data_IF_290224780956
#
_entry.id   IF_290224780956
#
_cell.length_a   1.000
_cell.length_b   1.000
_cell.length_c   1.000
_cell.angle_alpha   90.00
_cell.angle_beta   90.00
_cell.angle_gamma   90.00
#
_symmetry.space_group_name_H-M   'P 1'
#
loop_
_entity.id
_entity.type
_entity.pdbx_description
1 polymer ?
#
# COMPACT_ATOMS: atom_id res chain seq x y z
N UNK A 1 -18.23 30.26 -8.51
CA UNK A 1 -17.03 29.45 -8.95
C UNK A 1 -15.93 29.08 -7.89
N UNK A 2 -15.99 28.61 -7.09
CA UNK A 2 -15.73 28.41 -5.99
C UNK A 2 -13.99 27.53 -6.27
N UNK A 3 -13.03 28.21 -6.33
CA UNK A 3 -11.60 27.34 -6.30
C UNK A 3 -11.49 26.63 -4.99
N UNK A 4 -11.47 24.70 -5.58
CA UNK A 4 -11.06 24.11 -4.57
C UNK A 4 -9.38 24.68 -4.36
N UNK A 5 -9.45 25.31 -2.67
CA UNK A 5 -7.53 25.18 -2.45
C UNK A 5 -6.96 24.16 -2.95
N UNK A 6 -5.89 24.07 -3.45
CA UNK A 6 -5.09 23.32 -3.85
C UNK A 6 -4.05 22.91 -2.64
N UNK A 7 -5.12 21.86 -1.96
CA UNK A 7 -4.31 20.67 -1.52
C UNK A 7 -3.01 20.27 -1.91
N UNK A 8 -1.89 20.85 -1.80
CA UNK A 8 -0.56 19.98 -1.73
C UNK A 8 -0.16 18.70 -1.61
N UNK A 9 -0.82 17.77 -2.11
CA UNK A 9 -0.68 16.46 -2.07
C UNK A 9 0.51 16.11 -2.44
N UNK A 10 0.77 14.94 -1.18
CA UNK A 10 2.64 14.84 -1.18
C UNK A 10 2.06 13.11 -1.68
N UNK A 11 2.88 12.95 -1.75
CA UNK A 11 3.22 11.05 -2.22
C UNK A 11 2.42 10.40 -0.68
N UNK A 12 1.91 9.20 -0.96
CA UNK A 12 1.41 8.69 -0.27
C UNK A 12 0.26 7.89 -0.51
N UNK A 13 -0.08 7.27 0.34
CA UNK A 13 -1.46 6.17 0.68
C UNK A 13 -3.48 6.95 0.63
N UNK A 14 -3.60 6.74 0.41
CA UNK A 14 -4.97 7.42 1.05
C UNK A 14 -5.52 6.69 2.37
N UNK A 15 -5.32 5.37 2.06
CA UNK A 15 -5.43 4.50 3.29
C UNK A 15 -4.26 4.87 4.67
N UNK A 16 -3.70 5.84 4.68
CA UNK A 16 -2.58 5.99 5.40
C UNK A 16 -2.91 7.40 6.57
N UNK A 17 -4.38 7.74 6.23
CA UNK A 17 -4.43 9.06 6.74
C UNK A 17 -3.95 9.77 8.19
N UNK A 18 -4.42 7.91 8.90
CA UNK A 18 -3.57 8.40 10.45
C UNK A 18 -2.25 8.11 10.74
N UNK A 19 -1.54 8.89 11.84
CA UNK A 19 -0.54 8.62 12.02
C UNK A 19 -0.13 7.42 12.71
N UNK A 20 0.31 6.73 12.80
CA UNK A 20 1.12 5.39 13.41
C UNK A 20 1.25 5.95 14.91
N UNK A 21 0.68 5.09 15.99
CA UNK A 21 0.96 4.97 16.91
C UNK A 21 1.12 4.01 17.78
N UNK A 22 1.89 3.33 18.97
CA UNK A 22 2.31 2.48 19.63
C UNK A 22 3.32 2.07 19.59
N UNK A 23 4.40 0.82 19.90
CA UNK A 23 4.84 0.15 20.26
C UNK A 23 4.59 -1.10 20.31
N UNK A 24 5.19 -2.62 19.94
CA UNK A 24 4.82 -3.65 20.22
C UNK A 24 5.18 -3.91 21.89
N UNK A 25 4.93 -4.40 22.83
CA UNK A 25 5.35 -5.29 23.80
C UNK A 25 6.32 -6.17 23.34
N UNK A 26 7.49 -6.49 24.78
CA UNK A 26 8.46 -7.53 24.05
C UNK A 26 7.54 -8.98 24.04
N UNK A 27 8.49 -9.82 22.90
CA UNK A 27 7.94 -11.12 22.79
C UNK A 27 9.32 -12.25 22.90
N UNK A 28 9.56 -12.72 23.72
CA UNK A 28 10.68 -13.81 23.54
C UNK A 28 11.39 -14.41 22.39
N UNK A 29 12.02 -13.96 21.91
CA UNK A 29 12.68 -14.44 21.05
C UNK A 29 12.37 -13.87 19.50
N UNK A 30 11.87 -12.45 19.77
CA UNK A 30 11.49 -11.71 18.86
C UNK A 30 12.22 -9.90 19.08
N UNK A 31 12.84 -9.96 17.92
CA UNK A 31 13.77 -8.76 17.46
C UNK A 31 12.68 -7.59 16.48
N UNK A 32 12.57 -7.02 17.55
CA UNK A 32 11.44 -5.86 16.52
C UNK A 32 11.99 -4.99 16.19
N UNK A 33 13.40 -4.39 16.45
CA UNK A 33 14.13 -3.99 15.77
C UNK A 33 15.16 -4.13 14.19
N UNK A 34 15.36 -5.71 14.29
CA UNK A 34 15.67 -6.51 13.33
C UNK A 34 14.09 -6.24 12.14
N UNK A 35 13.02 -6.83 12.70
CA UNK A 35 12.17 -6.66 12.04
C UNK A 35 11.24 -5.53 11.23
N UNK A 36 11.69 -4.47 11.96
CA UNK A 36 11.34 -2.77 11.16
C UNK A 36 12.39 -2.85 10.58
N UNK A 37 13.58 -2.78 10.24
CA UNK A 37 14.89 -3.26 9.25
C UNK A 37 14.21 -3.76 8.25
N UNK A 38 13.84 -4.54 8.14
CA UNK A 38 13.18 -5.90 7.06
C UNK A 38 12.31 -4.92 6.80
N UNK A 39 11.41 -4.66 7.35
CA UNK A 39 9.82 -3.82 6.68
C UNK A 39 10.52 -3.00 5.62
N UNK A 40 11.44 -1.84 6.42
CA UNK A 40 12.37 -0.72 5.78
C UNK A 40 12.64 -1.07 4.20
N UNK A 41 13.62 -2.55 4.42
CA UNK A 41 13.96 -2.85 3.10
C UNK A 41 13.29 -3.46 2.34
N UNK A 42 11.92 -3.96 2.66
CA UNK A 42 11.20 -3.95 1.64
C UNK A 42 9.92 -3.04 0.89
N UNK A 43 10.70 -1.83 1.50
CA UNK A 43 9.50 -0.24 1.49
C UNK A 43 8.44 -0.23 1.73
N UNK A 44 8.34 -1.02 3.17
CA UNK A 44 7.16 -0.43 3.96
C UNK A 44 7.75 0.47 5.40
N UNK A 45 6.76 1.16 5.87
CA UNK A 45 6.99 2.07 7.13
C UNK A 45 7.43 1.17 8.37
N UNK A 46 8.14 1.38 9.22
CA UNK A 46 8.70 1.02 10.24
C UNK A 46 8.07 1.20 11.11
N UNK A 47 7.41 2.20 11.15
CA UNK A 47 6.35 3.33 12.54
C UNK A 47 5.06 2.47 12.49
N UNK A 48 4.37 2.44 11.19
CA UNK A 48 3.11 2.28 11.13
C UNK A 48 2.98 0.11 11.07
N UNK A 49 4.54 -0.52 11.18
CA UNK A 49 4.78 -1.65 11.36
C UNK A 49 4.66 -2.22 12.51
N UNK A 50 5.52 -1.04 13.31
CA UNK A 50 5.32 -1.11 14.94
C UNK A 50 3.91 -1.11 15.56
N UNK A 51 3.13 0.15 14.73
CA UNK A 51 1.55 0.50 15.61
C UNK A 51 0.93 -0.98 15.30
N UNK A 52 1.19 -1.39 13.87
CA UNK A 52 -0.06 -2.45 13.47
C UNK A 52 0.11 -3.47 14.24
N UNK A 53 2.21 -4.02 14.54
CA UNK A 53 1.75 -5.20 15.41
C UNK A 53 1.04 -5.11 17.14
N UNK A 54 1.28 -4.30 17.75
CA UNK A 54 1.25 -3.64 18.72
C UNK A 54 -0.59 -4.04 18.80
N UNK A 55 -1.02 -3.48 18.24
CA UNK A 55 -2.12 -3.67 17.75
C UNK A 55 -2.90 -5.20 17.91
N UNK A 56 -2.02 -5.58 17.05
CA UNK A 56 -2.77 -7.19 16.74
C UNK A 56 -2.27 -8.27 17.47
N UNK A 57 -1.12 -7.90 18.68
CA UNK A 57 -0.83 -8.35 19.71
C UNK A 57 -1.88 -8.33 21.14
N UNK A 58 -2.15 -6.98 21.23
CA UNK A 58 -3.35 -7.02 21.87
C UNK A 58 -4.75 -7.55 22.10
N UNK A 59 -5.38 -7.04 20.40
CA UNK A 59 -5.98 -7.73 20.13
C UNK A 59 -6.64 -9.32 20.05
N UNK A 60 -5.04 -10.19 19.59
CA UNK A 60 -5.61 -11.93 19.98
C UNK A 60 -4.95 -12.01 21.33
N UNK A 61 -4.42 -10.98 22.17
CA UNK A 61 -4.55 -11.11 23.60
C UNK A 61 -3.20 -12.49 23.84
N UNK A 62 -1.83 -12.53 22.78
CA UNK A 62 -1.03 -13.35 23.26
C UNK A 62 -0.22 -13.44 21.81
N UNK A 63 0.48 -13.70 21.48
CA UNK A 63 1.82 -14.14 20.52
C UNK A 63 1.84 -15.83 19.67
N UNK A 64 0.91 -16.47 20.22
CA UNK A 64 1.08 -17.23 19.80
C UNK A 64 0.67 -17.67 17.92
N UNK A 65 0.09 -16.48 17.54
CA UNK A 65 0.23 -15.79 15.97
C UNK A 65 1.37 -15.00 15.61
N UNK A 66 2.25 -14.62 16.30
CA UNK A 66 2.92 -13.50 16.32
C UNK A 66 3.55 -13.36 14.42
N UNK A 67 3.84 -14.30 13.74
CA UNK A 67 4.58 -14.41 12.97
C UNK A 67 3.90 -14.28 11.53
N UNK A 68 2.07 -14.38 11.49
CA UNK A 68 1.62 -14.14 10.94
C UNK A 68 1.03 -12.77 11.33
N UNK A 69 0.95 -12.09 12.31
CA UNK A 69 0.26 -11.05 12.65
C UNK A 69 1.57 -9.96 12.33
N UNK A 70 2.78 -10.28 12.34
CA UNK A 70 3.58 -9.62 11.87
C UNK A 70 3.81 -9.57 10.33
N UNK A 71 3.78 -10.44 9.65
CA UNK A 71 3.43 -10.36 7.66
C UNK A 71 2.12 -9.47 8.28
N UNK A 72 1.36 -9.63 8.35
CA UNK A 72 -0.08 -8.76 7.82
C UNK A 72 0.34 -7.40 8.35
N UNK A 73 1.07 -6.95 9.59
CA UNK A 73 1.20 -5.72 9.58
C UNK A 73 2.28 -4.56 8.52
N UNK A 74 3.54 -5.99 8.19
CA UNK A 74 4.32 -5.77 7.46
C UNK A 74 3.13 -5.33 6.18
N UNK A 75 2.61 -5.89 5.31
CA UNK A 75 2.00 -5.91 4.29
C UNK A 75 1.67 -3.96 4.40
N UNK A 76 0.70 -4.58 5.55
CA UNK A 76 -0.48 -3.05 6.04
C UNK A 76 0.57 -1.70 5.70
N UNK A 77 2.03 -1.85 6.27
CA UNK A 77 3.13 -0.54 6.28
C UNK A 77 3.40 -0.15 5.40
N UNK A 78 3.08 -1.01 4.29
CA UNK A 78 3.65 -0.89 2.47
C UNK A 78 4.20 -1.56 2.11
N UNK A 79 4.65 -2.89 3.01
CA UNK A 79 5.61 -3.91 2.40
C UNK A 79 5.09 -5.05 1.39
N UNK A 80 5.01 -4.56 0.30
CA UNK A 80 4.38 -5.21 -0.96
C UNK A 80 4.28 -6.49 -0.96
N UNK A 81 5.71 -7.30 -0.76
CA UNK A 81 6.23 -8.44 -1.10
C UNK A 81 5.66 -9.69 0.19
N UNK A 82 5.06 -9.25 0.78
CA UNK A 82 4.22 -9.58 2.07
C UNK A 82 2.91 -9.82 1.88
N UNK A 83 2.01 -9.32 0.81
CA UNK A 83 0.86 -9.16 0.46
C UNK A 83 0.38 -10.58 0.24
N UNK A 84 1.16 -11.72 -0.06
CA UNK A 84 0.00 -12.62 -0.72
C UNK A 84 0.31 -14.06 0.32
N UNK A 85 1.37 -13.82 1.10
CA UNK A 85 1.85 -14.49 2.44
C UNK A 85 0.75 -14.28 2.78
N UNK A 86 0.62 -12.77 3.44
CA UNK A 86 -0.13 -12.31 5.08
C UNK A 86 -1.63 -12.58 4.45
N UNK A 87 -1.95 -12.71 2.91
CA UNK A 87 -3.64 -12.78 2.95
C UNK A 87 -3.74 -14.51 2.76
N UNK A 88 -2.69 -15.41 2.63
CA UNK A 88 -2.44 -16.86 2.87
C UNK A 88 -2.96 -17.07 3.92
N UNK A 89 -2.09 -16.65 5.07
CA UNK A 89 -2.33 -16.73 6.55
C UNK A 89 -3.64 -16.06 7.55
N UNK A 90 -4.39 -15.16 7.10
CA UNK A 90 -5.63 -14.48 7.34
C UNK A 90 -6.56 -15.98 7.26
N UNK A 91 -6.27 -16.72 6.21
CA UNK A 91 -7.45 -17.81 5.72
C UNK A 91 -7.01 -18.92 6.98
N UNK A 92 -6.03 -18.86 7.64
CA UNK A 92 -5.92 -20.18 8.36
C UNK A 92 -5.89 -19.59 10.14
N UNK A 93 -5.74 -18.17 9.95
CA UNK A 93 -5.60 -17.99 11.14
C UNK A 93 -7.70 -18.57 12.24
N UNK A 94 -7.37 -18.73 13.72
CA UNK A 94 -8.49 -18.78 14.40
C UNK A 94 -8.68 -17.45 15.05
N UNK A 95 -10.07 -17.80 15.82
CA UNK A 95 -10.76 -16.41 16.07
C UNK A 95 -9.75 -15.27 17.02
N UNK A 96 -8.62 -15.53 17.57
CA UNK A 96 -8.07 -14.55 18.09
C UNK A 96 -6.81 -13.90 17.49
N UNK A 97 -6.10 -14.66 16.29
CA UNK A 97 -5.58 -14.36 15.21
C UNK A 97 -6.21 -13.77 14.28
N UNK A 98 -7.62 -13.68 14.10
CA UNK A 98 -8.65 -13.03 13.14
C UNK A 98 -8.60 -11.71 13.85
N UNK A 99 -8.97 -11.70 14.74
CA UNK A 99 -9.07 -10.05 15.81
C UNK A 99 -7.62 -9.66 16.04
N UNK A 100 -6.76 -10.23 15.97
CA UNK A 100 -5.31 -9.45 15.81
C UNK A 100 -5.13 -8.97 14.19
N UNK A 101 -4.94 -9.83 13.03
CA UNK A 101 -5.31 -9.56 11.50
C UNK A 101 -6.44 -8.41 11.49
N UNK A 102 -7.51 -8.10 12.17
CA UNK A 102 -8.27 -7.11 11.76
C UNK A 102 -7.31 -5.57 12.33
N UNK A 103 -6.77 -5.62 13.54
CA UNK A 103 -6.75 -4.87 14.21
C UNK A 103 -5.26 -4.43 13.77
N UNK A 104 -4.57 -5.64 12.74
CA UNK A 104 -3.25 -5.02 12.16
C UNK A 104 -3.62 -4.82 11.08
N UNK A 105 -4.39 -4.15 10.26
CA UNK A 105 -4.77 -3.68 9.09
C UNK A 105 -5.85 -2.37 9.41
N UNK A 106 -6.28 -2.32 10.24
CA UNK A 106 -6.58 -1.05 11.16
C UNK A 106 -8.38 -0.97 10.52
N UNK A 107 -8.74 -2.17 10.49
CA UNK A 107 -9.99 -2.75 9.91
C UNK A 107 -10.75 -3.49 11.27
N UNK A 108 -12.13 -3.26 11.68
CA UNK A 108 -12.91 -3.67 12.35
C UNK A 108 -13.25 -5.03 11.97
N UNK A 109 -13.68 -5.65 13.42
CA UNK A 109 -13.23 -7.26 12.99
C UNK A 109 -14.43 -8.09 12.41
N UNK A 110 -15.18 -7.11 12.02
CA UNK A 110 -16.61 -7.67 11.09
C UNK A 110 -16.28 -7.39 9.66
N UNK A 111 -15.26 -6.61 9.65
CA UNK A 111 -14.63 -6.48 8.12
C UNK A 111 -13.91 -6.91 7.17
N UNK A 112 -13.37 -8.30 8.15
CA UNK A 112 -11.95 -8.80 7.54
C UNK A 112 -12.31 -9.92 6.81
N UNK A 113 -13.55 -10.14 6.74
CA UNK A 113 -13.94 -11.50 5.52
C UNK A 113 -14.87 -10.86 4.26
N UNK A 114 -15.15 -9.39 4.35
CA UNK A 114 -14.93 -8.93 3.06
C UNK A 114 -13.91 -8.10 2.60
N UNK A 115 -13.06 -7.62 3.34
CA UNK A 115 -11.61 -7.55 2.83
C UNK A 115 -10.52 -8.36 2.24
N UNK A 116 -10.75 -9.62 2.46
CA UNK A 116 -9.99 -10.74 2.29
C UNK A 116 -10.66 -11.26 1.04
N UNK A 117 -11.96 -10.92 0.53
CA UNK A 117 -12.62 -11.57 -0.12
C UNK A 117 -12.14 -10.54 -1.34
N UNK A 118 -12.42 -9.30 -1.24
CA UNK A 118 -12.45 -8.72 -2.01
C UNK A 118 -10.66 -8.18 -2.97
N UNK A 119 -9.99 -8.35 -1.44
CA UNK A 119 -8.35 -8.87 -2.13
C UNK A 119 -8.35 -9.21 -3.36
N UNK A 120 -8.79 -10.46 -3.61
CA UNK A 120 -8.91 -11.53 -4.53
C UNK A 120 -8.86 -10.91 -5.74
N UNK A 121 -9.66 -10.02 -5.93
CA UNK A 121 -10.28 -9.47 -7.17
C UNK A 121 -9.75 -7.71 -7.52
N UNK A 122 -9.67 -7.54 -6.61
CA UNK A 122 -9.39 -5.87 -6.28
C UNK A 122 -8.58 -5.83 -5.26
N UNK A 123 -6.83 -5.19 -5.38
CA UNK A 123 -5.67 -5.48 -4.93
C UNK A 123 -5.83 -4.32 -4.13
N UNK A 124 -6.50 -2.86 -4.39
CA UNK A 124 -6.75 -1.88 -3.86
C UNK A 124 -7.71 -1.69 -3.36
N UNK A 125 -8.62 -2.70 -2.63
CA UNK A 125 -9.70 -2.85 -2.05
C UNK A 125 -9.64 -2.10 -0.62
N UNK A 126 -10.46 -1.46 -0.11
CA UNK A 126 -10.51 -1.47 1.77
C UNK A 126 -11.71 -0.17 1.54
N UNK A 127 -12.32 -0.50 2.66
CA UNK A 127 -13.86 -0.35 3.50
C UNK A 127 -13.85 1.55 2.80
N UNK A 128 -12.65 2.11 2.74
CA UNK A 128 -12.56 3.46 3.28
C UNK A 128 -12.55 4.17 1.62
N UNK A 129 -12.54 2.97 0.51
CA UNK A 129 -11.69 3.87 -0.84
C UNK A 129 -13.54 4.28 -1.49
N UNK A 130 -14.42 3.80 -1.38
CA UNK A 130 -15.17 3.90 -1.64
C UNK A 130 -15.46 5.97 -1.37
N UNK A 131 -15.44 6.46 -0.56
CA UNK A 131 -15.81 7.68 -0.14
C UNK A 131 -14.64 8.66 -0.76
N UNK A 132 -13.60 8.13 -1.64
CA UNK A 132 -12.13 8.78 -2.31
C UNK A 132 -12.40 8.85 -3.72
N UNK A 133 -13.48 8.81 -4.20
CA UNK A 133 -13.79 8.97 -5.77
C UNK A 133 -13.22 8.18 -6.86
N UNK A 134 -12.18 6.79 -6.00
CA UNK A 134 -11.19 6.22 -6.90
C UNK A 134 -10.42 6.01 -6.71
N UNK A 135 -9.48 7.10 -5.62
CA UNK A 135 -8.47 7.98 -5.33
C UNK A 135 -7.80 6.30 -4.60
N UNK A 136 -6.55 6.24 -4.89
CA UNK A 136 -5.49 5.03 -4.07
C UNK A 136 -4.48 5.69 -3.50
N UNK A 137 -3.51 6.27 -3.89
CA UNK A 137 -2.57 7.05 -4.00
C UNK A 137 -2.08 7.98 -4.80
N UNK A 138 -0.88 8.58 -4.69
CA UNK A 138 0.24 9.37 -5.15
C UNK A 138 1.84 9.20 -5.33
N UNK A 139 2.18 8.83 -6.06
CA UNK A 139 3.63 8.57 -5.97
C UNK A 139 4.33 9.06 -6.89
N UNK A 140 5.80 9.22 -6.37
CA UNK A 140 6.73 10.03 -7.61
C UNK A 140 7.29 11.45 -6.50
N UNK A 141 7.57 12.67 -7.11
CA UNK A 141 8.06 13.84 -6.35
C UNK A 141 9.27 14.42 -7.49
N UNK A 142 9.42 15.77 -7.07
CA UNK A 142 10.38 15.90 -7.93
C UNK A 142 11.80 15.49 -7.09
N UNK A 143 13.17 15.17 -7.63
CA UNK A 143 14.38 14.61 -7.64
C UNK A 143 14.69 15.88 -6.68
N UNK A 144 14.94 16.71 -6.82
CA UNK A 144 15.47 17.77 -6.51
C UNK A 144 14.49 17.90 -4.86
N UNK A 145 13.93 17.56 -4.69
CA UNK A 145 13.63 17.35 -3.26
C UNK A 145 12.96 15.84 -2.47
N UNK A 146 13.73 14.70 -3.39
CA UNK A 146 13.67 13.44 -2.77
C UNK A 146 13.09 12.38 -3.65
N UNK A 147 12.12 13.14 -4.70
CA UNK A 147 11.33 12.19 -5.34
C UNK A 147 11.90 11.78 -6.60
N UNK A 148 11.32 10.84 -7.42
CA UNK A 148 11.59 10.16 -8.33
C UNK A 148 11.98 11.04 -9.94
N UNK A 149 11.46 12.13 -10.02
CA UNK A 149 11.28 12.81 -11.15
C UNK A 149 12.35 14.21 -11.32
N UNK A 150 13.26 13.82 -12.37
CA UNK A 150 13.42 15.10 -12.79
C UNK A 150 12.72 16.55 -13.33
N UNK A 151 11.38 15.46 -14.61
CA UNK A 151 10.82 16.12 -15.68
C UNK A 151 9.07 15.77 -14.82
N UNK A 152 8.15 16.25 -14.59
CA UNK A 152 6.91 15.70 -14.91
C UNK A 152 6.40 14.42 -15.49
N UNK A 153 5.63 13.51 -14.61
CA UNK A 153 5.35 12.13 -15.86
C UNK A 153 4.37 12.98 -16.49
N UNK A 154 4.41 12.39 -17.89
CA UNK A 154 3.45 13.09 -18.97
C UNK A 154 2.44 12.27 -19.47
N UNK A 155 2.71 10.43 -19.45
CA UNK A 155 1.68 9.53 -19.75
C UNK A 155 2.19 8.16 -18.89
N UNK A 156 1.00 7.19 -18.55
CA UNK A 156 1.13 6.19 -18.73
C UNK A 156 0.50 5.10 -18.67
N UNK A 157 0.42 3.85 -18.28
CA UNK A 157 -0.10 3.03 -18.45
C UNK A 157 -0.16 1.32 -17.90
N UNK A 158 -1.23 1.04 -17.90
CA UNK A 158 -1.05 -0.62 -17.17
C UNK A 158 -0.25 -1.34 -17.91
N UNK A 159 0.31 -2.09 -16.97
CA UNK A 159 1.46 -3.21 -17.28
C UNK A 159 0.33 -4.91 -17.09
N UNK A 160 0.72 -5.71 -17.78
CA UNK A 160 0.49 -7.22 -17.83
C UNK A 160 -0.09 -7.63 -16.00
N UNK A 161 1.46 -7.26 -15.43
CA UNK A 161 1.41 -7.50 -14.14
C UNK A 161 0.25 -7.06 -13.02
N UNK A 162 -0.65 -7.43 -11.81
CA UNK A 162 -1.52 -6.86 -11.71
C UNK A 162 -0.92 -5.76 -10.21
N UNK A 163 -1.60 -4.22 -10.76
CA UNK A 163 -1.05 -3.40 -10.22
C UNK A 163 0.16 -2.81 -10.52
N UNK A 164 0.38 -3.19 -11.61
CA UNK A 164 1.76 -3.05 -12.04
C UNK A 164 1.61 -1.61 -13.15
N UNK A 165 1.89 -0.88 -13.42
CA UNK A 165 1.96 0.31 -13.97
C UNK A 165 3.22 0.94 -14.83
N UNK A 166 3.53 1.32 -15.78
CA UNK A 166 4.72 2.21 -16.25
C UNK A 166 4.55 3.72 -16.40
N UNK A 167 5.49 4.57 -16.09
CA UNK A 167 4.88 6.00 -16.18
C UNK A 167 6.26 6.30 -16.98
N UNK A 168 5.62 7.72 -18.08
CA UNK A 168 6.96 8.34 -18.56
C UNK A 168 7.12 9.63 -17.60
N UNK A 169 8.18 9.99 -17.72
CA UNK A 169 8.48 11.19 -16.80
C UNK A 169 10.03 11.51 -17.34
N UNK A 170 9.63 12.56 -18.35
CA UNK A 170 10.93 12.91 -19.44
C UNK A 170 11.26 12.25 -20.66
N UNK A 171 12.66 11.41 -20.86
CA UNK A 171 12.80 10.61 -21.16
C UNK A 171 12.70 9.16 -20.44
N UNK A 172 12.61 9.03 -19.17
CA UNK A 172 12.78 7.86 -18.58
C UNK A 172 11.40 7.38 -18.51
N UNK A 173 11.95 5.90 -18.21
CA UNK A 173 10.56 5.22 -18.18
C UNK A 173 10.37 4.70 -16.47
N UNK A 174 9.61 4.33 -15.82
CA UNK A 174 9.70 4.10 -14.60
C UNK A 174 8.13 2.99 -14.55
N UNK A 175 8.78 1.89 -13.58
CA UNK A 175 7.90 0.91 -13.32
C UNK A 175 7.39 0.78 -11.69
N UNK A 176 5.79 1.28 -11.85
CA UNK A 176 5.12 1.29 -10.29
C UNK A 176 4.84 0.01 -10.11
N UNK A 177 4.49 -0.70 -9.36
CA UNK A 177 4.23 -1.97 -8.37
C UNK A 177 3.33 -1.11 -7.40
N UNK A 178 1.77 -1.48 -7.12
CA UNK A 178 1.08 -0.70 -6.15
C UNK A 178 0.34 -1.93 -5.42
N UNK A 179 -0.61 -1.74 -4.40
CA UNK A 179 -1.85 -2.25 -3.60
C UNK A 179 -2.04 -1.34 -2.99
N UNK A 180 -2.85 -1.50 -2.09
CA UNK A 180 -3.92 -0.63 -0.96
C UNK A 180 -2.85 -0.09 -0.19
N UNK A 181 -1.88 -0.82 0.22
CA UNK A 181 -1.02 0.04 1.07
C UNK A 181 -0.10 1.07 0.73
N UNK A 182 0.85 -0.21 -0.14
CA UNK A 182 2.63 0.10 -0.14
C UNK A 182 2.43 0.35 -2.22
N UNK A 183 3.11 1.16 -2.44
CA UNK A 183 3.70 1.68 -3.82
C UNK A 183 5.43 1.40 -3.98
N UNK A 184 6.19 0.91 -4.66
CA UNK A 184 7.32 0.84 -4.93
C UNK A 184 7.59 1.46 -6.52
N UNK A 185 8.48 2.41 -6.87
CA UNK A 185 8.65 2.46 -7.71
C UNK A 185 10.28 2.24 -8.53
N UNK A 186 10.76 1.65 -9.34
CA UNK A 186 11.63 1.08 -10.40
C UNK A 186 11.93 1.68 -12.04
N UNK A 187 13.20 2.16 -11.74
CA UNK A 187 13.82 2.39 -13.81
C UNK A 187 13.30 1.61 -14.35
N UNK A 188 12.53 2.08 -15.59
CA UNK A 188 12.98 0.62 -16.45
C UNK A 188 13.78 0.72 -17.28
N UNK A 189 14.80 0.01 -18.07
CA UNK A 189 15.77 -0.10 -19.00
C UNK A 189 15.20 0.47 -20.58
N UNK A 190 14.23 0.58 -20.97
CA UNK A 190 13.18 0.27 -22.07
C UNK A 190 11.77 0.50 -22.51
N UNK A 191 11.49 1.75 -23.11
CA UNK A 191 9.51 1.42 -22.93
C UNK A 191 9.24 0.19 -23.13
N UNK A 192 7.84 -0.02 -22.66
CA UNK A 192 7.02 -1.29 -22.18
C UNK A 192 6.38 -1.39 -23.98
N UNK A 193 6.76 -2.99 -24.11
CA UNK A 193 6.53 -3.04 -25.38
C UNK A 193 5.07 -3.11 -26.11
N UNK A 194 3.85 -3.09 -24.85
CA UNK A 194 2.62 -3.20 -24.90
C UNK A 194 1.89 -2.42 -23.35
N UNK A 195 1.03 -1.99 -23.62
CA UNK A 195 0.06 -1.78 -21.99
C UNK A 195 -0.85 -3.09 -21.76
N UNK A 196 -0.95 -3.75 -20.66
CA UNK A 196 -1.67 -4.78 -20.04
C UNK A 196 -3.07 -4.31 -20.10
N UNK A 197 -3.91 -5.34 -20.51
CA UNK A 197 -5.25 -5.98 -20.45
C UNK A 197 -5.69 -4.34 -19.38
N UNK A 198 -7.11 -3.64 -19.79
CA UNK A 198 -7.72 -2.77 -19.14
C UNK A 198 -8.32 -3.61 -18.02
N UNK A 199 -7.75 -2.48 -16.62
CA UNK A 199 -8.66 -3.06 -15.65
C UNK A 199 -9.52 -1.79 -15.09
N UNK A 200 -9.62 -2.15 -14.24
CA UNK A 200 -10.65 -0.70 -13.19
C UNK A 200 -9.46 0.14 -12.57
N UNK A 201 -8.31 -0.41 -12.17
CA UNK A 201 -7.04 0.30 -11.87
C UNK A 201 -6.12 1.21 -13.24
N UNK A 202 -6.07 2.66 -12.47
CA UNK A 202 -5.44 3.26 -14.29
C UNK A 202 -4.45 4.46 -13.65
N UNK A 203 -3.22 4.67 -14.01
CA UNK A 203 -2.62 5.64 -13.35
C UNK A 203 -2.86 6.76 -14.55
N UNK A 204 -3.15 7.89 -13.79
CA UNK A 204 -3.32 9.26 -14.17
C UNK A 204 -2.29 10.25 -13.77
N UNK A 205 -1.46 10.73 -14.81
CA UNK A 205 -0.15 11.57 -14.96
C UNK A 205 -1.00 12.52 -15.25
N UNK A 206 -0.54 14.33 -14.24
CA UNK A 206 -0.58 15.60 -14.55
C UNK A 206 0.27 16.19 -14.90
N UNK A 207 0.56 16.97 -16.29
CA UNK A 207 1.74 17.39 -16.24
C UNK A 207 2.49 19.08 -15.39
N UNK A 208 1.58 19.41 -15.17
CA UNK A 208 1.80 20.26 -14.24
C UNK A 208 1.82 19.78 -12.42
N UNK A 209 2.44 18.39 -12.30
CA UNK A 209 2.78 17.95 -11.29
C UNK A 209 3.31 17.47 -11.57
N UNK A 210 4.17 16.46 -9.84
CA UNK A 210 5.46 15.93 -10.03
C UNK A 210 4.87 14.82 -9.81
N UNK A 211 3.45 14.34 -9.51
CA UNK A 211 2.81 13.09 -9.20
C UNK A 211 2.28 11.99 -10.21
N UNK A 212 2.17 11.10 -9.88
CA UNK A 212 1.41 10.13 -10.60
C UNK A 212 0.27 9.26 -9.60
N UNK A 213 -0.97 9.57 -10.35
CA UNK A 213 -2.00 8.63 -9.21
C UNK A 213 -2.69 7.41 -9.25
N UNK A 214 -2.55 6.77 -9.00
CA UNK A 214 -3.03 5.15 -8.95
C UNK A 214 -4.74 5.68 -8.75
N UNK A 215 -5.57 5.26 -9.61
CA UNK A 215 -7.44 5.43 -9.39
C UNK A 215 -7.80 4.29 -10.10
N UNK A 216 -8.63 3.85 -9.24
CA UNK A 216 -9.86 2.62 -9.42
C UNK A 216 -11.09 3.08 -9.79
N UNK A 217 -11.30 3.20 -10.99
CA UNK A 217 -12.86 3.52 -11.48
C UNK A 217 -14.07 2.73 -10.47
N UNK A 218 -14.94 3.08 -10.05
CA UNK A 218 -16.52 2.19 -9.41
C UNK A 218 -16.50 1.78 -10.32
N UNK A 219 -17.52 0.21 -10.03
CA UNK A 219 -17.75 -0.56 -10.73
C UNK A 219 -19.31 -0.17 -10.69
N UNK A 220 -19.41 -0.05 -12.19
CA UNK A 220 -20.79 0.25 -12.92
C UNK A 220 -22.13 -0.91 -11.74
#
# INVERSE_FOLDING_TARGET
MGGAAAVNRLPGHLADQSPPSGAPEPVADVDWAVAGRNVRRAGGDPERFAAGIADALRAAGGADDVVALAGIAAWRSGALAYRDDALARIATLEAAGRAGAAAALGLEPGELDAFTERQRTDRFWWPGRAAASGYVCAVGGFAGLGGAWVAPPVSGMTLSAEGAFAIQAGDEWWRLDADVWGSQLSRLDAEPEAPGAAGPASIVCLPDSYLAWVHVRAAA
#
